data_IF_102745674534
#
_entry.id   IF_102745674534
#
_cell.length_a   1.000
_cell.length_b   1.000
_cell.length_c   1.000
_cell.angle_alpha   90.00
_cell.angle_beta   90.00
_cell.angle_gamma   90.00
#
_symmetry.space_group_name_H-M   'P 1'
#
loop_
_entity.id
_entity.type
_entity.pdbx_description
1 polymer ?
2 non-polymer ?
3 non-polymer ?
4 non-polymer ?
5 non-polymer ?
6 non-polymer ?
7 water ?
#
# COMPACT_ATOMS: atom_id res chain seq x y z
N UNK A 9 -6.63 9.60 -19.32
CA UNK A 9 -5.35 8.94 -19.46
C UNK A 9 -4.93 8.29 -18.13
N UNK A 10 -4.58 7.01 -18.18
CA UNK A 10 -4.03 6.28 -17.03
C UNK A 10 -2.53 6.13 -17.21
N UNK A 11 -1.78 6.46 -16.17
CA UNK A 11 -0.35 6.24 -16.18
C UNK A 11 0.03 4.88 -15.63
N UNK A 12 1.20 4.40 -16.06
CA UNK A 12 1.71 3.12 -15.58
C UNK A 12 3.22 3.20 -15.51
N UNK A 13 3.78 2.87 -14.35
CA UNK A 13 5.23 2.83 -14.18
C UNK A 13 5.62 1.40 -13.85
N UNK A 14 6.62 0.89 -14.57
CA UNK A 14 7.23 -0.40 -14.30
C UNK A 14 8.67 -0.34 -14.78
N UNK A 15 9.61 -0.64 -13.89
CA UNK A 15 11.03 -0.68 -14.26
C UNK A 15 11.60 -2.01 -13.81
N UNK A 16 12.13 -2.78 -14.76
CA UNK A 16 12.57 -4.13 -14.48
C UNK A 16 13.80 -4.20 -13.59
N UNK A 17 14.48 -3.07 -13.35
CA UNK A 17 15.55 -3.07 -12.36
C UNK A 17 15.04 -3.49 -10.99
N UNK A 18 13.78 -3.20 -10.68
CA UNK A 18 13.27 -3.57 -9.36
C UNK A 18 13.13 -5.08 -9.19
N UNK A 19 13.37 -5.87 -10.23
CA UNK A 19 13.49 -7.32 -10.10
C UNK A 19 14.79 -7.76 -9.42
N UNK A 20 15.77 -6.86 -9.28
CA UNK A 20 17.10 -7.28 -8.85
C UNK A 20 17.13 -7.68 -7.37
N UNK A 21 16.38 -6.96 -6.53
CA UNK A 21 16.23 -7.32 -5.12
C UNK A 21 15.82 -8.79 -4.97
N UNK A 22 16.59 -9.55 -4.20
CA UNK A 22 16.31 -10.98 -4.07
C UNK A 22 16.91 -11.50 -2.76
N UNK A 23 16.46 -12.69 -2.38
CA UNK A 23 16.88 -13.37 -1.16
C UNK A 23 17.87 -14.44 -1.57
N UNK A 24 19.16 -14.19 -1.34
CA UNK A 24 20.17 -15.11 -1.85
C UNK A 24 20.30 -16.39 -1.04
N UNK A 25 19.68 -16.48 0.14
CA UNK A 25 19.75 -17.68 0.94
C UNK A 25 18.53 -18.58 0.80
N UNK A 26 17.41 -18.05 0.33
CA UNK A 26 16.16 -18.80 0.21
C UNK A 26 15.45 -18.31 -1.05
N UNK A 27 15.70 -19.00 -2.16
CA UNK A 27 15.09 -18.63 -3.43
C UNK A 27 13.59 -18.89 -3.47
N UNK A 28 13.02 -19.53 -2.45
CA UNK A 28 11.59 -19.78 -2.38
C UNK A 28 10.88 -18.78 -1.49
N UNK A 29 11.58 -17.77 -1.01
CA UNK A 29 10.93 -16.70 -0.26
C UNK A 29 9.86 -16.05 -1.13
N UNK A 30 8.66 -15.80 -0.62
CA UNK A 30 7.55 -15.38 -1.49
C UNK A 30 7.66 -13.98 -2.07
N UNK A 31 8.52 -13.11 -1.51
CA UNK A 31 8.68 -11.76 -2.04
C UNK A 31 9.69 -11.80 -3.19
N UNK A 32 9.27 -12.45 -4.30
CA UNK A 32 9.93 -12.89 -5.53
C UNK A 32 10.09 -11.73 -6.51
N UNK A 33 11.23 -11.72 -7.20
CA UNK A 33 11.40 -10.76 -8.31
C UNK A 33 10.29 -10.84 -9.36
N UNK A 34 9.72 -12.02 -9.59
CA UNK A 34 8.68 -12.19 -10.60
C UNK A 34 7.34 -11.61 -10.18
N UNK A 35 7.20 -11.12 -8.96
CA UNK A 35 5.96 -10.46 -8.57
C UNK A 35 5.62 -9.32 -9.52
N UNK A 36 6.60 -8.49 -9.86
CA UNK A 36 6.31 -7.32 -10.68
C UNK A 36 6.31 -7.65 -12.17
N UNK A 37 7.18 -8.57 -12.63
CA UNK A 37 7.20 -8.90 -14.05
C UNK A 37 5.92 -9.64 -14.46
N UNK A 38 5.41 -10.51 -13.59
CA UNK A 38 4.18 -11.21 -13.91
C UNK A 38 3.00 -10.25 -14.02
N UNK A 39 2.89 -9.30 -13.08
CA UNK A 39 1.83 -8.29 -13.16
C UNK A 39 1.95 -7.50 -14.45
N UNK A 40 3.19 -7.13 -14.82
CA UNK A 40 3.40 -6.37 -16.05
C UNK A 40 3.06 -7.20 -17.27
N UNK A 41 3.53 -8.44 -17.33
CA UNK A 41 3.19 -9.32 -18.44
C UNK A 41 1.69 -9.49 -18.58
N UNK A 42 0.98 -9.62 -17.46
CA UNK A 42 -0.47 -9.77 -17.52
C UNK A 42 -1.13 -8.52 -18.09
N UNK A 43 -0.59 -7.34 -17.81
CA UNK A 43 -1.09 -6.12 -18.43
C UNK A 43 -0.92 -6.14 -19.94
N UNK A 44 0.20 -6.70 -20.43
CA UNK A 44 0.36 -6.86 -21.88
C UNK A 44 -0.68 -7.83 -22.43
N UNK A 45 -0.77 -9.03 -21.83
CA UNK A 45 -1.69 -10.04 -22.32
C UNK A 45 -3.12 -9.52 -22.37
N UNK A 46 -3.54 -8.76 -21.36
CA UNK A 46 -4.86 -8.15 -21.34
C UNK A 46 -4.96 -6.90 -22.21
N UNK A 47 -3.89 -6.55 -22.91
CA UNK A 47 -3.86 -5.38 -23.80
C UNK A 47 -4.15 -4.08 -23.04
N UNK A 48 -3.80 -4.03 -21.75
CA UNK A 48 -3.95 -2.83 -20.95
C UNK A 48 -2.74 -1.91 -21.03
N UNK A 49 -1.55 -2.47 -21.28
CA UNK A 49 -0.34 -1.67 -21.29
C UNK A 49 -0.39 -0.60 -22.37
N UNK A 50 -0.76 -0.99 -23.60
CA UNK A 50 -0.78 -0.04 -24.70
C UNK A 50 -1.84 1.05 -24.53
N UNK A 51 -2.80 0.86 -23.62
CA UNK A 51 -3.79 1.89 -23.34
C UNK A 51 -3.33 2.88 -22.29
N UNK A 52 -2.19 2.64 -21.64
CA UNK A 52 -1.68 3.51 -20.60
C UNK A 52 -0.58 4.40 -21.15
N UNK A 53 -0.37 5.53 -20.47
CA UNK A 53 0.82 6.36 -20.68
C UNK A 53 1.92 5.84 -19.76
N UNK A 54 3.05 5.47 -20.34
CA UNK A 54 4.15 4.91 -19.57
C UNK A 54 4.89 6.02 -18.84
N UNK A 55 4.99 5.90 -17.53
CA UNK A 55 5.69 6.87 -16.69
C UNK A 55 7.05 6.28 -16.31
N UNK A 56 8.14 7.02 -16.45
CA UNK A 56 9.45 6.46 -16.14
C UNK A 56 9.70 6.36 -14.64
N UNK A 57 10.45 5.33 -14.27
CA UNK A 57 10.95 5.23 -12.91
C UNK A 57 12.12 6.19 -12.70
N UNK A 58 12.42 6.46 -11.44
CA UNK A 58 13.61 7.22 -11.10
C UNK A 58 14.00 6.90 -9.66
N UNK A 59 15.24 7.24 -9.31
CA UNK A 59 15.73 7.09 -7.95
C UNK A 59 15.18 8.21 -7.09
N UNK A 60 14.59 7.86 -5.95
CA UNK A 60 14.37 8.85 -4.91
C UNK A 60 15.72 9.38 -4.42
N UNK A 61 15.76 10.65 -4.04
CA UNK A 61 17.00 11.17 -3.48
C UNK A 61 17.02 10.92 -1.97
N UNK A 62 18.20 11.06 -1.39
CA UNK A 62 18.34 10.90 0.05
C UNK A 62 17.55 11.96 0.81
N UNK A 63 17.45 13.18 0.26
CA UNK A 63 16.64 14.19 0.92
C UNK A 63 15.15 13.89 0.78
N UNK A 64 14.73 13.29 -0.34
CA UNK A 64 13.35 12.85 -0.47
C UNK A 64 13.04 11.73 0.52
N UNK A 65 13.99 10.81 0.73
CA UNK A 65 13.80 9.78 1.74
C UNK A 65 13.65 10.39 3.13
N UNK A 66 14.30 11.53 3.38
CA UNK A 66 14.21 12.19 4.67
C UNK A 66 12.84 12.81 4.94
N UNK A 67 11.96 12.86 3.94
CA UNK A 67 10.59 13.29 4.20
C UNK A 67 9.93 12.43 5.28
N UNK A 68 10.35 11.17 5.40
CA UNK A 68 9.77 10.24 6.38
C UNK A 68 10.79 9.47 7.20
N UNK A 69 12.04 9.35 6.76
CA UNK A 69 12.99 8.44 7.39
C UNK A 69 14.17 9.19 7.98
N UNK A 70 14.73 8.61 9.04
CA UNK A 70 15.86 9.20 9.73
C UNK A 70 17.12 9.12 8.86
N UNK A 71 18.07 10.02 9.13
CA UNK A 71 19.35 9.97 8.45
C UNK A 71 20.07 8.66 8.74
N UNK A 72 20.02 8.20 9.99
CA UNK A 72 20.68 6.95 10.36
C UNK A 72 20.14 5.76 9.59
N UNK A 73 18.81 5.66 9.48
CA UNK A 73 18.20 4.54 8.75
C UNK A 73 18.61 4.57 7.29
N UNK A 74 18.53 5.74 6.66
CA UNK A 74 18.92 5.88 5.26
C UNK A 74 20.36 5.42 5.05
N UNK A 75 21.25 5.80 5.97
CA UNK A 75 22.67 5.49 5.81
C UNK A 75 22.93 4.00 5.98
N UNK A 76 22.21 3.37 6.90
CA UNK A 76 22.41 1.94 7.14
C UNK A 76 21.99 1.12 5.91
N UNK A 77 20.84 1.45 5.32
CA UNK A 77 20.39 0.71 4.15
C UNK A 77 21.29 1.01 2.96
N UNK A 78 21.79 2.23 2.86
CA UNK A 78 22.72 2.59 1.79
C UNK A 78 24.02 1.80 1.89
N UNK A 79 24.47 1.52 3.12
CA UNK A 79 25.72 0.82 3.32
C UNK A 79 25.69 -0.63 2.84
N UNK A 80 24.50 -1.18 2.56
CA UNK A 80 24.41 -2.58 2.16
C UNK A 80 24.80 -2.81 0.70
N UNK A 81 24.93 -1.75 -0.11
CA UNK A 81 25.15 -1.92 -1.54
C UNK A 81 26.39 -2.73 -1.87
N UNK A 82 27.45 -2.61 -1.07
CA UNK A 82 28.69 -3.31 -1.37
C UNK A 82 29.05 -4.33 -0.29
N UNK A 83 28.09 -4.72 0.55
CA UNK A 83 28.37 -5.68 1.60
C UNK A 83 28.57 -7.08 1.05
N UNK A 84 29.45 -7.83 1.71
CA UNK A 84 29.58 -9.24 1.41
C UNK A 84 28.33 -9.98 1.86
N UNK A 85 28.05 -11.16 1.29
CA UNK A 85 26.88 -11.94 1.74
C UNK A 85 26.80 -12.16 3.24
N UNK A 86 27.93 -12.45 3.90
CA UNK A 86 27.91 -12.67 5.35
C UNK A 86 27.41 -11.44 6.10
N UNK A 87 27.65 -10.25 5.56
CA UNK A 87 27.25 -9.01 6.23
C UNK A 87 25.85 -8.59 5.84
N UNK A 88 25.40 -8.91 4.62
CA UNK A 88 24.00 -8.74 4.26
C UNK A 88 23.12 -9.62 5.14
N UNK A 89 23.58 -10.84 5.44
CA UNK A 89 22.84 -11.72 6.34
C UNK A 89 22.74 -11.11 7.73
N UNK A 90 23.86 -10.64 8.26
CA UNK A 90 23.87 -10.03 9.60
C UNK A 90 22.94 -8.82 9.64
N UNK A 91 23.08 -7.91 8.68
CA UNK A 91 22.28 -6.69 8.69
C UNK A 91 20.79 -7.01 8.57
N UNK A 92 20.41 -7.88 7.65
CA UNK A 92 19.02 -8.21 7.48
C UNK A 92 18.41 -8.85 8.72
N UNK A 93 19.19 -9.68 9.41
CA UNK A 93 18.69 -10.34 10.61
C UNK A 93 18.48 -9.36 11.77
N UNK A 94 18.98 -8.13 11.68
CA UNK A 94 18.73 -7.15 12.72
C UNK A 94 17.29 -6.66 12.72
N UNK A 95 16.53 -6.92 11.65
CA UNK A 95 15.18 -6.43 11.49
C UNK A 95 14.18 -7.58 11.57
N UNK A 96 12.91 -7.21 11.72
CA UNK A 96 11.80 -8.14 11.65
C UNK A 96 11.51 -8.45 10.18
N UNK A 97 11.83 -9.67 9.74
CA UNK A 97 11.42 -10.19 8.44
C UNK A 97 11.98 -9.34 7.28
N UNK A 98 13.31 -9.30 7.20
CA UNK A 98 14.00 -8.54 6.16
C UNK A 98 15.11 -9.40 5.60
N UNK A 99 15.22 -9.45 4.26
CA UNK A 99 16.41 -9.94 3.57
C UNK A 99 16.94 -8.83 2.68
N UNK A 100 18.26 -8.81 2.50
CA UNK A 100 18.93 -7.74 1.76
C UNK A 100 19.91 -8.36 0.77
N UNK A 101 19.95 -7.81 -0.43
CA UNK A 101 21.01 -8.08 -1.39
C UNK A 101 21.65 -6.75 -1.78
N UNK A 102 22.73 -6.82 -2.55
CA UNK A 102 23.43 -5.60 -2.93
C UNK A 102 22.50 -4.63 -3.67
N UNK A 103 21.52 -5.16 -4.40
CA UNK A 103 20.62 -4.35 -5.21
C UNK A 103 19.42 -3.82 -4.45
N UNK A 104 19.24 -4.23 -3.19
CA UNK A 104 18.01 -3.87 -2.45
C UNK A 104 17.86 -2.36 -2.34
N UNK A 105 18.95 -1.65 -2.02
CA UNK A 105 18.87 -0.21 -1.86
C UNK A 105 18.41 0.47 -3.15
N UNK A 106 19.00 0.07 -4.29
CA UNK A 106 18.61 0.65 -5.57
C UNK A 106 17.13 0.42 -5.84
N UNK A 107 16.66 -0.80 -5.64
CA UNK A 107 15.27 -1.14 -5.93
C UNK A 107 14.31 -0.36 -5.05
N UNK A 108 14.64 -0.21 -3.76
CA UNK A 108 13.78 0.57 -2.87
C UNK A 108 13.75 2.04 -3.28
N UNK A 109 14.90 2.58 -3.72
CA UNK A 109 14.94 3.93 -4.25
C UNK A 109 14.06 4.06 -5.50
N UNK A 110 14.14 3.07 -6.38
CA UNK A 110 13.34 3.12 -7.61
C UNK A 110 11.86 3.00 -7.32
N UNK A 111 11.47 2.23 -6.30
CA UNK A 111 10.05 2.09 -5.98
C UNK A 111 9.47 3.41 -5.49
N UNK A 112 10.18 4.08 -4.59
CA UNK A 112 9.72 5.39 -4.13
C UNK A 112 9.74 6.42 -5.26
N UNK A 113 10.84 6.48 -6.02
CA UNK A 113 10.94 7.45 -7.09
C UNK A 113 9.93 7.22 -8.20
N UNK A 114 9.59 5.96 -8.48
CA UNK A 114 8.54 5.66 -9.46
C UNK A 114 7.21 6.27 -9.04
N UNK A 115 6.87 6.15 -7.75
CA UNK A 115 5.60 6.68 -7.27
C UNK A 115 5.63 8.20 -7.21
N UNK A 116 6.79 8.80 -6.90
CA UNK A 116 6.90 10.26 -6.96
C UNK A 116 6.56 10.77 -8.36
N UNK A 117 7.20 10.19 -9.39
CA UNK A 117 6.91 10.56 -10.77
C UNK A 117 5.44 10.35 -11.10
N UNK A 118 4.83 9.30 -10.55
CA UNK A 118 3.42 9.03 -10.82
C UNK A 118 2.53 10.07 -10.14
N UNK A 119 2.81 10.36 -8.86
CA UNK A 119 2.07 11.41 -8.16
C UNK A 119 2.21 12.73 -8.89
N UNK A 120 3.40 13.01 -9.42
CA UNK A 120 3.61 14.26 -10.15
C UNK A 120 2.84 14.28 -11.46
N UNK A 121 2.88 13.17 -12.21
CA UNK A 121 2.13 13.10 -13.45
C UNK A 121 0.64 13.33 -13.21
N UNK A 122 0.14 12.85 -12.07
CA UNK A 122 -1.27 13.05 -11.72
C UNK A 122 -1.52 14.51 -11.37
N UNK A 123 -0.73 15.07 -10.46
CA UNK A 123 -0.96 16.41 -9.94
C UNK A 123 -0.60 17.51 -10.92
N UNK A 124 0.05 17.19 -12.03
CA UNK A 124 0.30 18.16 -13.10
C UNK A 124 -0.62 17.95 -14.30
N UNK A 125 -1.67 17.15 -14.16
CA UNK A 125 -2.60 16.93 -15.24
C UNK A 125 -2.12 16.04 -16.36
N UNK A 126 -0.91 15.49 -16.26
CA UNK A 126 -0.39 14.64 -17.32
C UNK A 126 -1.25 13.40 -17.52
N UNK A 127 -1.74 12.82 -16.42
CA UNK A 127 -2.68 11.71 -16.45
C UNK A 127 -3.76 11.98 -15.40
N UNK A 128 -4.85 11.23 -15.50
CA UNK A 128 -5.90 11.29 -14.49
C UNK A 128 -5.53 10.44 -13.27
N UNK A 129 -5.12 9.19 -13.51
CA UNK A 129 -4.79 8.25 -12.45
C UNK A 129 -3.60 7.42 -12.91
N UNK A 130 -3.09 6.57 -12.02
CA UNK A 130 -1.90 5.82 -12.36
C UNK A 130 -1.77 4.56 -11.52
N UNK A 131 -0.98 3.63 -12.03
CA UNK A 131 -0.68 2.37 -11.35
C UNK A 131 0.83 2.22 -11.30
N UNK A 132 1.34 1.80 -10.14
CA UNK A 132 2.78 1.64 -9.92
C UNK A 132 3.06 0.18 -9.56
N UNK A 133 3.78 -0.49 -10.44
CA UNK A 133 4.11 -1.91 -10.27
C UNK A 133 5.53 -1.94 -9.73
N UNK A 134 5.67 -1.90 -8.40
CA UNK A 134 6.95 -1.65 -7.76
C UNK A 134 7.20 -2.70 -6.68
N UNK A 135 8.48 -2.89 -6.38
CA UNK A 135 8.95 -3.71 -5.27
C UNK A 135 10.36 -3.26 -4.94
N UNK A 136 10.83 -3.47 -3.70
CA UNK A 136 10.15 -4.08 -2.55
C UNK A 136 9.03 -3.21 -2.01
N UNK A 137 8.11 -3.79 -1.21
CA UNK A 137 7.00 -3.00 -0.66
C UNK A 137 7.47 -2.01 0.39
N UNK A 138 6.54 -1.23 0.95
CA UNK A 138 6.92 -0.14 1.83
C UNK A 138 6.17 0.02 3.14
N UNK A 139 4.92 -0.42 3.21
CA UNK A 139 4.06 0.07 4.29
C UNK A 139 4.44 -0.44 5.68
N UNK A 140 5.31 -1.44 5.79
CA UNK A 140 5.80 -1.86 7.10
C UNK A 140 7.00 -1.05 7.56
N UNK A 141 7.62 -0.28 6.68
CA UNK A 141 8.84 0.45 7.04
C UNK A 141 8.50 1.64 7.94
N UNK A 142 9.29 1.80 9.00
CA UNK A 142 9.12 2.86 9.98
C UNK A 142 10.09 4.00 9.69
N UNK A 143 9.95 5.09 10.43
CA UNK A 143 10.86 6.22 10.25
C UNK A 143 12.31 5.78 10.43
N UNK A 144 12.58 4.95 11.44
CA UNK A 144 13.94 4.62 11.84
C UNK A 144 14.32 3.16 11.60
N UNK A 145 13.50 2.37 10.91
CA UNK A 145 13.85 0.97 10.75
C UNK A 145 13.07 0.31 9.61
N UNK A 146 13.67 -0.72 9.03
CA UNK A 146 13.04 -1.59 8.05
C UNK A 146 12.27 -2.69 8.77
N UNK A 147 11.35 -3.33 8.05
CA UNK A 147 10.46 -4.31 8.67
C UNK A 147 9.60 -4.96 7.59
N UNK A 148 9.34 -6.27 7.75
CA UNK A 148 8.36 -6.98 6.94
C UNK A 148 8.47 -6.80 5.45
N UNK A 149 9.67 -7.02 4.91
CA UNK A 149 10.03 -6.98 3.48
C UNK A 149 10.17 -5.53 3.00
N UNK A 150 10.03 -4.53 3.87
CA UNK A 150 9.95 -3.13 3.48
C UNK A 150 11.15 -2.35 4.00
N UNK A 151 11.78 -1.56 3.13
CA UNK A 151 12.93 -0.74 3.51
C UNK A 151 12.55 0.72 3.72
N UNK A 152 11.88 1.35 2.76
CA UNK A 152 11.39 2.70 2.90
C UNK A 152 9.89 2.70 2.64
N UNK A 153 9.17 3.62 3.28
CA UNK A 153 7.70 3.58 3.21
C UNK A 153 7.24 4.34 1.98
N UNK A 154 7.13 3.61 0.87
CA UNK A 154 6.86 4.20 -0.43
C UNK A 154 5.58 5.04 -0.43
N UNK A 155 4.49 4.48 0.10
CA UNK A 155 3.24 5.24 0.13
C UNK A 155 3.35 6.47 1.00
N UNK A 156 3.92 6.34 2.19
CA UNK A 156 4.06 7.51 3.07
C UNK A 156 4.96 8.56 2.45
N UNK A 157 6.09 8.14 1.86
CA UNK A 157 6.97 9.07 1.16
C UNK A 157 6.24 9.77 0.03
N UNK A 158 5.45 9.01 -0.74
CA UNK A 158 4.71 9.60 -1.85
C UNK A 158 3.70 10.63 -1.37
N UNK A 159 3.05 10.38 -0.23
CA UNK A 159 2.10 11.36 0.29
C UNK A 159 2.83 12.64 0.69
N UNK A 160 3.98 12.53 1.37
CA UNK A 160 4.75 13.71 1.71
C UNK A 160 5.37 14.36 0.48
N UNK A 161 5.78 13.56 -0.51
CA UNK A 161 6.30 14.15 -1.74
C UNK A 161 5.21 14.92 -2.48
N UNK A 162 4.01 14.34 -2.58
CA UNK A 162 2.90 15.03 -3.23
C UNK A 162 2.60 16.36 -2.55
N UNK A 163 2.64 16.37 -1.22
CA UNK A 163 2.48 17.63 -0.49
C UNK A 163 3.60 18.60 -0.81
N UNK A 164 4.81 18.10 -1.07
CA UNK A 164 5.95 19.00 -1.28
C UNK A 164 5.91 19.67 -2.65
N UNK A 165 5.32 19.02 -3.66
CA UNK A 165 5.23 19.64 -4.99
C UNK A 165 3.91 20.35 -5.22
N UNK A 166 3.04 20.41 -4.20
CA UNK A 166 1.83 21.22 -4.30
C UNK A 166 1.74 22.15 -3.09
N UNK A 167 1.16 21.66 -2.00
CA UNK A 167 1.05 22.43 -0.76
C UNK A 167 1.00 21.44 0.40
N UNK A 168 1.53 21.86 1.55
CA UNK A 168 1.59 20.99 2.71
C UNK A 168 0.20 20.51 3.11
N UNK A 169 -0.82 21.34 2.93
CA UNK A 169 -2.16 20.99 3.36
C UNK A 169 -2.86 20.03 2.42
N UNK A 170 -2.22 19.64 1.31
CA UNK A 170 -2.83 18.70 0.38
C UNK A 170 -3.39 17.50 1.13
N UNK A 171 -4.71 17.33 1.09
CA UNK A 171 -5.36 16.25 1.83
C UNK A 171 -5.16 14.95 1.06
N UNK A 172 -4.36 14.04 1.63
CA UNK A 172 -4.05 12.77 1.01
C UNK A 172 -4.70 11.67 1.82
N UNK A 173 -5.48 10.83 1.15
CA UNK A 173 -6.05 9.63 1.73
C UNK A 173 -5.20 8.45 1.29
N UNK A 174 -4.77 7.64 2.26
CA UNK A 174 -4.07 6.39 1.99
C UNK A 174 -5.01 5.26 2.39
N UNK A 175 -5.52 4.52 1.40
CA UNK A 175 -6.30 3.32 1.65
C UNK A 175 -5.37 2.13 1.50
N UNK A 176 -5.18 1.40 2.59
CA UNK A 176 -4.25 0.29 2.66
C UNK A 176 -5.06 -1.00 2.72
N UNK A 177 -5.25 -1.65 1.57
CA UNK A 177 -6.04 -2.87 1.53
C UNK A 177 -5.17 -4.12 1.40
N UNK A 178 -3.86 -3.98 1.51
CA UNK A 178 -2.98 -5.10 1.82
C UNK A 178 -3.53 -5.84 3.05
N UNK A 179 -3.44 -7.17 3.05
CA UNK A 179 -4.05 -7.93 4.14
C UNK A 179 -3.36 -7.66 5.47
N UNK A 180 -2.15 -7.09 5.45
CA UNK A 180 -1.44 -6.80 6.69
C UNK A 180 -1.58 -5.33 7.06
N UNK A 181 -1.53 -5.06 8.35
CA UNK A 181 -1.58 -3.67 8.82
C UNK A 181 -0.32 -2.91 8.40
N UNK A 182 -0.50 -1.68 7.93
CA UNK A 182 0.63 -0.84 7.59
C UNK A 182 1.14 -0.06 8.79
N UNK A 183 1.86 -0.76 9.68
CA UNK A 183 2.30 -0.16 10.92
C UNK A 183 3.14 1.09 10.67
N UNK A 184 4.02 1.05 9.67
CA UNK A 184 4.84 2.22 9.38
C UNK A 184 4.02 3.40 8.93
N UNK A 185 3.04 3.18 8.05
CA UNK A 185 2.21 4.28 7.57
C UNK A 185 1.41 4.90 8.72
N UNK A 186 0.89 4.04 9.61
CA UNK A 186 0.13 4.54 10.75
C UNK A 186 1.00 5.42 11.66
N UNK A 187 2.21 4.95 11.98
CA UNK A 187 3.06 5.68 12.90
C UNK A 187 3.55 6.99 12.29
N UNK A 188 3.90 6.98 11.01
CA UNK A 188 4.40 8.19 10.37
C UNK A 188 3.37 9.32 10.43
N UNK A 189 2.10 8.99 10.17
CA UNK A 189 1.04 9.99 10.10
C UNK A 189 0.16 10.03 11.34
N UNK A 190 0.62 9.45 12.45
CA UNK A 190 -0.28 9.22 13.57
C UNK A 190 -0.79 10.53 14.15
N UNK A 191 0.02 11.58 14.12
CA UNK A 191 -0.33 12.87 14.72
C UNK A 191 -0.65 13.92 13.68
N UNK A 192 -1.05 13.52 12.48
CA UNK A 192 -1.21 14.40 11.35
C UNK A 192 -2.63 14.31 10.82
N UNK A 193 -3.29 15.47 10.71
CA UNK A 193 -4.64 15.52 10.15
C UNK A 193 -4.67 15.84 8.67
N UNK A 194 -3.50 15.97 8.02
CA UNK A 194 -3.47 16.21 6.58
C UNK A 194 -3.47 14.93 5.77
N UNK A 195 -3.15 13.79 6.39
CA UNK A 195 -3.09 12.50 5.72
C UNK A 195 -3.98 11.54 6.49
N UNK A 196 -5.05 11.07 5.85
CA UNK A 196 -5.97 10.12 6.45
C UNK A 196 -5.56 8.70 6.07
N UNK A 197 -5.21 7.89 7.07
CA UNK A 197 -4.82 6.51 6.87
C UNK A 197 -5.99 5.60 7.21
N UNK A 198 -6.46 4.83 6.23
CA UNK A 198 -7.49 3.82 6.45
C UNK A 198 -6.90 2.47 6.04
N UNK A 199 -6.81 1.55 7.00
CA UNK A 199 -6.28 0.21 6.77
C UNK A 199 -7.35 -0.83 7.04
N UNK A 200 -7.51 -1.76 6.10
CA UNK A 200 -8.23 -3.00 6.35
C UNK A 200 -7.21 -4.12 6.42
N UNK A 201 -7.33 -4.98 7.42
CA UNK A 201 -6.28 -5.97 7.62
C UNK A 201 -6.78 -7.12 8.47
N UNK A 202 -6.31 -8.32 8.15
CA UNK A 202 -6.50 -9.46 9.03
C UNK A 202 -5.72 -9.22 10.32
N UNK A 203 -6.37 -9.40 11.46
CA UNK A 203 -5.79 -9.07 12.75
C UNK A 203 -5.64 -10.27 13.66
N UNK A 204 -6.72 -11.02 13.89
CA UNK A 204 -6.70 -12.23 14.71
C UNK A 204 -6.13 -11.96 16.10
N UNK A 205 -6.62 -10.89 16.73
CA UNK A 205 -6.22 -10.52 18.10
C UNK A 205 -4.70 -10.47 18.23
N UNK A 206 -4.04 -9.86 17.25
CA UNK A 206 -2.60 -9.73 17.26
C UNK A 206 -1.82 -10.93 16.75
N UNK A 207 -2.48 -12.01 16.37
CA UNK A 207 -1.76 -13.19 15.90
C UNK A 207 -1.26 -13.03 14.47
N UNK A 208 -1.86 -12.16 13.68
CA UNK A 208 -1.45 -11.97 12.31
C UNK A 208 -0.34 -10.92 12.22
N UNK A 209 0.62 -11.16 11.33
CA UNK A 209 1.69 -10.19 11.14
C UNK A 209 1.10 -8.81 10.84
N UNK A 210 1.68 -7.73 11.40
CA UNK A 210 2.92 -7.60 12.16
C UNK A 210 2.81 -7.75 13.69
N UNK A 211 1.70 -8.32 14.18
CA UNK A 211 1.59 -8.85 15.55
C UNK A 211 1.60 -7.76 16.61
N UNK A 212 0.97 -6.62 16.34
CA UNK A 212 0.96 -5.51 17.28
C UNK A 212 -0.47 -5.05 17.53
N UNK A 213 -0.77 -4.74 18.79
CA UNK A 213 -2.07 -4.13 19.10
C UNK A 213 -2.21 -2.73 18.53
N UNK A 214 -1.14 -2.15 17.95
CA UNK A 214 -1.29 -0.89 17.23
C UNK A 214 -2.30 -1.00 16.10
N UNK A 215 -2.55 -2.22 15.60
CA UNK A 215 -3.43 -2.46 14.48
C UNK A 215 -4.90 -2.54 14.84
N UNK A 216 -5.24 -2.41 16.13
CA UNK A 216 -6.63 -2.61 16.52
C UNK A 216 -7.45 -1.35 16.27
N UNK A 217 -8.77 -1.53 16.26
CA UNK A 217 -9.70 -0.48 15.87
C UNK A 217 -9.69 0.71 16.83
N UNK A 218 -9.19 0.53 18.05
CA UNK A 218 -9.23 1.61 19.03
C UNK A 218 -8.08 2.60 18.86
N UNK A 219 -7.11 2.33 17.99
CA UNK A 219 -6.02 3.27 17.74
C UNK A 219 -6.47 4.24 16.66
N UNK A 220 -6.93 5.42 17.08
CA UNK A 220 -7.61 6.37 16.19
C UNK A 220 -6.71 7.54 15.80
N UNK A 221 -5.49 7.60 16.29
CA UNK A 221 -4.62 8.75 16.09
C UNK A 221 -4.36 9.49 17.39
N UNK A 222 -3.40 10.40 17.33
CA UNK A 222 -2.93 11.12 18.50
C UNK A 222 -2.90 12.61 18.22
N UNK A 223 -3.18 13.40 19.26
CA UNK A 223 -3.10 14.86 19.13
C UNK A 223 -4.04 15.35 18.04
N UNK A 224 -3.54 16.24 17.19
CA UNK A 224 -4.36 16.75 16.10
C UNK A 224 -4.67 15.69 15.05
N UNK A 225 -3.97 14.56 15.08
CA UNK A 225 -4.31 13.43 14.23
C UNK A 225 -5.39 12.53 14.78
N UNK A 226 -5.92 12.83 15.96
CA UNK A 226 -7.01 12.05 16.53
C UNK A 226 -8.19 12.03 15.58
N UNK A 227 -8.62 10.83 15.20
CA UNK A 227 -9.67 10.65 14.23
C UNK A 227 -9.20 10.37 12.81
N UNK A 228 -7.91 10.59 12.51
CA UNK A 228 -7.38 10.44 11.17
C UNK A 228 -6.55 9.17 11.01
N UNK A 229 -6.76 8.19 11.90
CA UNK A 229 -6.21 6.84 11.76
C UNK A 229 -7.37 5.87 11.92
N UNK A 230 -7.68 5.13 10.86
CA UNK A 230 -8.85 4.26 10.81
C UNK A 230 -8.35 2.83 10.57
N UNK A 231 -8.39 2.00 11.61
CA UNK A 231 -8.02 0.60 11.52
C UNK A 231 -9.29 -0.24 11.45
N UNK A 232 -9.37 -1.09 10.43
CA UNK A 232 -10.51 -2.00 10.28
C UNK A 232 -9.97 -3.41 10.41
N UNK A 233 -9.95 -3.99 11.62
CA UNK A 233 -9.29 -5.29 11.82
C UNK A 233 -10.25 -6.46 11.73
N UNK A 234 -9.87 -7.49 10.98
CA UNK A 234 -10.68 -8.70 10.84
C UNK A 234 -10.23 -9.75 11.85
N UNK A 235 -11.20 -10.47 12.43
CA UNK A 235 -10.95 -11.57 13.34
C UNK A 235 -11.86 -12.74 13.01
N UNK A 236 -11.32 -13.94 13.13
CA UNK A 236 -12.12 -15.16 13.04
C UNK A 236 -12.99 -15.27 11.81
N UNK A 237 -12.38 -15.35 10.64
CA UNK A 237 -13.16 -15.49 9.43
C UNK A 237 -12.36 -15.29 8.16
N UNK A 238 -12.72 -16.05 7.14
CA UNK A 238 -12.09 -15.98 5.82
C UNK A 238 -12.81 -14.89 5.04
N UNK A 239 -12.34 -13.66 5.18
CA UNK A 239 -13.06 -12.53 4.61
C UNK A 239 -12.85 -12.45 3.11
N UNK A 240 -13.84 -11.88 2.43
CA UNK A 240 -13.85 -11.81 0.98
C UNK A 240 -14.62 -10.59 0.50
N UNK A 241 -15.14 -10.69 -0.71
CA UNK A 241 -15.82 -9.55 -1.33
C UNK A 241 -16.95 -8.97 -0.49
N UNK A 242 -17.88 -9.78 0.07
CA UNK A 242 -18.96 -9.14 0.84
C UNK A 242 -18.46 -8.33 2.02
N UNK A 243 -17.44 -8.83 2.74
CA UNK A 243 -16.94 -8.11 3.90
C UNK A 243 -16.24 -6.81 3.49
N UNK A 244 -15.41 -6.86 2.43
CA UNK A 244 -14.74 -5.64 2.00
C UNK A 244 -15.72 -4.65 1.39
N UNK A 245 -16.69 -5.15 0.61
CA UNK A 245 -17.74 -4.26 0.11
C UNK A 245 -18.46 -3.58 1.27
N UNK A 246 -18.76 -4.32 2.33
CA UNK A 246 -19.48 -3.75 3.47
C UNK A 246 -18.64 -2.74 4.21
N UNK A 247 -17.35 -3.05 4.44
CA UNK A 247 -16.47 -2.09 5.11
C UNK A 247 -16.35 -0.80 4.31
N UNK A 248 -16.35 -0.89 2.97
CA UNK A 248 -16.32 0.32 2.16
C UNK A 248 -17.62 1.09 2.26
N UNK A 249 -18.76 0.38 2.26
CA UNK A 249 -20.05 1.05 2.27
C UNK A 249 -20.27 1.80 3.58
N UNK A 250 -19.89 1.19 4.70
CA UNK A 250 -20.21 1.72 6.03
C UNK A 250 -19.10 2.57 6.62
N UNK A 251 -17.86 2.39 6.19
CA UNK A 251 -16.72 3.03 6.85
C UNK A 251 -15.84 3.80 5.88
N UNK A 252 -15.25 3.09 4.91
CA UNK A 252 -14.19 3.70 4.09
C UNK A 252 -14.73 4.88 3.29
N UNK A 253 -15.83 4.68 2.57
CA UNK A 253 -16.33 5.72 1.68
C UNK A 253 -17.01 6.88 2.42
N UNK A 254 -17.85 6.64 3.44
CA UNK A 254 -18.37 7.80 4.20
C UNK A 254 -17.28 8.64 4.84
N UNK A 255 -16.28 8.01 5.46
CA UNK A 255 -15.19 8.78 6.05
C UNK A 255 -14.39 9.50 4.96
N UNK A 256 -14.06 8.79 3.88
CA UNK A 256 -13.28 9.41 2.81
C UNK A 256 -14.03 10.60 2.20
N UNK A 257 -15.32 10.45 1.93
CA UNK A 257 -16.09 11.54 1.35
C UNK A 257 -16.14 12.74 2.29
N UNK A 258 -16.26 12.49 3.59
CA UNK A 258 -16.23 13.59 4.55
C UNK A 258 -14.84 14.22 4.61
N UNK A 259 -13.81 13.41 4.47
CA UNK A 259 -12.44 13.93 4.45
C UNK A 259 -12.16 14.72 3.17
N UNK A 260 -12.79 14.32 2.05
CA UNK A 260 -12.64 14.95 0.74
C UNK A 260 -11.18 15.00 0.33
N UNK A 261 -10.55 13.85 0.07
CA UNK A 261 -9.15 13.86 -0.32
C UNK A 261 -8.93 14.59 -1.63
N UNK A 262 -7.73 15.14 -1.78
CA UNK A 262 -7.30 15.70 -3.05
C UNK A 262 -6.40 14.75 -3.82
N UNK A 263 -5.97 13.67 -3.19
CA UNK A 263 -5.20 12.62 -3.84
C UNK A 263 -5.44 11.34 -3.05
N UNK A 264 -5.75 10.26 -3.76
CA UNK A 264 -5.92 8.94 -3.14
C UNK A 264 -4.69 8.12 -3.48
N UNK A 265 -4.02 7.63 -2.44
CA UNK A 265 -2.97 6.62 -2.58
C UNK A 265 -3.52 5.30 -2.08
N UNK A 266 -3.44 4.26 -2.89
CA UNK A 266 -3.81 2.93 -2.46
C UNK A 266 -2.53 2.17 -2.18
N UNK A 267 -2.32 1.80 -0.92
CA UNK A 267 -1.33 0.80 -0.58
C UNK A 267 -1.95 -0.53 -0.97
N UNK A 268 -1.78 -0.87 -2.25
CA UNK A 268 -2.54 -1.94 -2.88
C UNK A 268 -1.73 -3.22 -2.82
N UNK A 269 -1.72 -3.81 -1.63
CA UNK A 269 -1.32 -5.20 -1.52
C UNK A 269 -2.40 -6.10 -2.06
N UNK A 270 -2.00 -7.21 -2.65
CA UNK A 270 -3.00 -8.15 -3.15
C UNK A 270 -2.89 -9.50 -2.44
N UNK A 271 -2.48 -9.47 -1.18
CA UNK A 271 -2.36 -10.68 -0.39
C UNK A 271 -3.63 -11.00 0.39
N UNK A 272 -4.68 -10.20 0.26
CA UNK A 272 -6.02 -10.63 0.67
C UNK A 272 -6.76 -11.31 -0.47
N UNK A 273 -6.09 -11.56 -1.59
CA UNK A 273 -6.71 -12.15 -2.76
C UNK A 273 -6.92 -13.64 -2.57
N UNK A 274 -7.96 -14.15 -3.23
CA UNK A 274 -8.19 -15.58 -3.29
C UNK A 274 -6.96 -16.29 -3.83
N UNK A 275 -6.44 -17.26 -3.08
CA UNK A 275 -5.28 -18.02 -3.49
C UNK A 275 -3.98 -17.59 -2.85
N UNK A 276 -3.95 -16.49 -2.11
CA UNK A 276 -2.70 -16.02 -1.54
C UNK A 276 -2.27 -16.95 -0.43
N UNK A 277 -1.02 -17.45 -0.45
CA UNK A 277 -0.59 -18.43 0.56
C UNK A 277 -0.31 -17.83 1.92
N UNK A 278 -0.25 -16.50 2.03
CA UNK A 278 0.05 -15.84 3.29
C UNK A 278 -1.16 -15.12 3.89
N UNK A 279 -2.14 -14.75 3.07
CA UNK A 279 -3.28 -14.00 3.56
C UNK A 279 -4.44 -14.86 4.02
N UNK A 280 -4.72 -15.95 3.31
CA UNK A 280 -5.83 -16.82 3.67
C UNK A 280 -7.20 -16.24 3.44
N UNK A 281 -7.30 -15.16 2.67
CA UNK A 281 -8.57 -14.50 2.38
C UNK A 281 -9.03 -14.85 0.96
N UNK A 282 -10.15 -14.28 0.52
CA UNK A 282 -10.72 -14.66 -0.77
C UNK A 282 -11.31 -13.47 -1.51
N UNK A 283 -10.68 -12.30 -1.42
CA UNK A 283 -11.09 -11.19 -2.28
C UNK A 283 -10.79 -11.56 -3.73
N UNK A 284 -11.79 -11.36 -4.61
CA UNK A 284 -11.69 -11.74 -6.01
C UNK A 284 -11.16 -10.57 -6.83
N UNK A 285 -10.66 -10.83 -8.05
CA UNK A 285 -10.25 -9.70 -8.91
C UNK A 285 -11.39 -8.75 -9.17
N UNK A 286 -12.61 -9.27 -9.35
CA UNK A 286 -13.78 -8.43 -9.49
C UNK A 286 -14.01 -7.59 -8.23
N UNK A 287 -13.75 -8.18 -7.06
CA UNK A 287 -13.86 -7.42 -5.83
C UNK A 287 -12.89 -6.25 -5.79
N UNK A 288 -11.63 -6.48 -6.19
CA UNK A 288 -10.67 -5.39 -6.25
C UNK A 288 -11.08 -4.35 -7.27
N UNK A 289 -11.70 -4.78 -8.38
CA UNK A 289 -12.18 -3.83 -9.38
C UNK A 289 -13.25 -2.92 -8.79
N UNK A 290 -14.13 -3.46 -7.94
CA UNK A 290 -15.19 -2.65 -7.35
C UNK A 290 -14.63 -1.68 -6.32
N UNK A 291 -13.63 -2.10 -5.55
CA UNK A 291 -13.04 -1.19 -4.57
C UNK A 291 -12.33 -0.03 -5.28
N UNK A 292 -11.62 -0.34 -6.36
CA UNK A 292 -11.00 0.71 -7.16
C UNK A 292 -12.04 1.65 -7.74
N UNK A 293 -13.10 1.07 -8.34
CA UNK A 293 -14.13 1.89 -8.95
C UNK A 293 -14.78 2.83 -7.94
N UNK A 294 -14.91 2.37 -6.69
CA UNK A 294 -15.45 3.25 -5.66
C UNK A 294 -14.47 4.34 -5.28
N UNK A 295 -13.18 4.02 -5.20
CA UNK A 295 -12.20 5.03 -4.84
C UNK A 295 -12.07 6.10 -5.92
N UNK A 296 -12.33 5.76 -7.18
CA UNK A 296 -12.23 6.73 -8.26
C UNK A 296 -13.28 7.82 -8.17
N UNK A 297 -14.31 7.64 -7.34
CA UNK A 297 -15.27 8.71 -7.11
C UNK A 297 -14.74 9.79 -6.17
N UNK A 298 -13.53 9.63 -5.66
CA UNK A 298 -12.90 10.60 -4.77
C UNK A 298 -11.84 11.39 -5.53
N UNK A 299 -11.56 12.58 -5.01
CA UNK A 299 -10.41 13.40 -5.43
C UNK A 299 -10.40 13.68 -6.93
N UNK A 300 -11.58 13.89 -7.52
CA UNK A 300 -11.73 14.09 -8.95
C UNK A 300 -11.14 12.93 -9.75
N UNK A 301 -11.06 11.75 -9.15
CA UNK A 301 -10.59 10.57 -9.81
C UNK A 301 -9.10 10.32 -9.79
N UNK A 302 -8.32 11.17 -9.12
CA UNK A 302 -6.87 10.98 -9.17
C UNK A 302 -6.44 10.03 -8.06
N UNK A 303 -6.28 8.77 -8.46
CA UNK A 303 -5.92 7.67 -7.60
C UNK A 303 -4.59 7.11 -8.10
N UNK A 304 -3.63 6.93 -7.20
CA UNK A 304 -2.38 6.25 -7.50
C UNK A 304 -2.40 4.92 -6.76
N UNK A 305 -2.31 3.82 -7.50
CA UNK A 305 -2.39 2.46 -6.96
C UNK A 305 -0.97 1.92 -6.85
N UNK A 306 -0.51 1.70 -5.62
CA UNK A 306 0.87 1.33 -5.34
C UNK A 306 0.90 -0.12 -4.87
N UNK A 307 1.62 -0.97 -5.59
CA UNK A 307 1.73 -2.37 -5.19
C UNK A 307 2.47 -2.47 -3.87
N UNK A 308 1.86 -3.20 -2.92
CA UNK A 308 2.56 -3.54 -1.68
C UNK A 308 2.87 -5.03 -1.70
N UNK A 309 2.16 -5.81 -0.87
CA UNK A 309 2.31 -7.25 -0.86
C UNK A 309 1.37 -7.93 -1.85
N UNK A 310 1.24 -9.25 -1.67
CA UNK A 310 0.57 -10.11 -2.63
C UNK A 310 1.56 -11.11 -3.19
N UNK A 311 1.30 -12.40 -2.99
CA UNK A 311 2.33 -13.40 -3.22
C UNK A 311 1.89 -14.58 -4.09
N UNK A 312 0.62 -14.66 -4.45
CA UNK A 312 0.18 -15.59 -5.48
C UNK A 312 0.33 -14.88 -6.82
N UNK A 313 1.31 -15.32 -7.61
CA UNK A 313 1.67 -14.60 -8.83
C UNK A 313 0.48 -14.46 -9.77
N UNK A 314 -0.33 -15.52 -9.91
CA UNK A 314 -1.51 -15.43 -10.74
C UNK A 314 -2.54 -14.49 -10.14
N UNK A 315 -2.80 -14.60 -8.83
CA UNK A 315 -3.83 -13.78 -8.20
C UNK A 315 -3.48 -12.30 -8.25
N UNK A 316 -2.23 -11.95 -7.98
CA UNK A 316 -1.87 -10.53 -7.98
C UNK A 316 -1.89 -9.97 -9.40
N UNK A 317 -1.54 -10.80 -10.40
CA UNK A 317 -1.55 -10.33 -11.78
C UNK A 317 -2.98 -10.07 -12.26
N UNK A 318 -3.89 -11.01 -12.00
CA UNK A 318 -5.30 -10.76 -12.32
C UNK A 318 -5.83 -9.55 -11.55
N UNK A 319 -5.57 -9.51 -10.24
CA UNK A 319 -6.20 -8.52 -9.39
C UNK A 319 -5.74 -7.11 -9.73
N UNK A 320 -4.43 -6.89 -9.84
CA UNK A 320 -3.96 -5.54 -10.13
C UNK A 320 -4.31 -5.11 -11.54
N UNK A 321 -4.34 -6.04 -12.49
CA UNK A 321 -4.80 -5.72 -13.85
C UNK A 321 -6.24 -5.24 -13.84
N UNK A 322 -7.10 -5.90 -13.06
CA UNK A 322 -8.48 -5.46 -12.95
C UNK A 322 -8.56 -4.02 -12.44
N UNK A 323 -7.70 -3.66 -11.49
CA UNK A 323 -7.69 -2.29 -10.99
C UNK A 323 -7.32 -1.31 -12.11
N UNK A 324 -6.31 -1.66 -12.91
CA UNK A 324 -5.94 -0.79 -14.02
C UNK A 324 -7.07 -0.69 -15.02
N UNK A 325 -7.76 -1.81 -15.29
CA UNK A 325 -8.93 -1.78 -16.17
C UNK A 325 -9.95 -0.77 -15.67
N UNK A 326 -10.19 -0.72 -14.35
CA UNK A 326 -11.11 0.27 -13.80
C UNK A 326 -10.58 1.67 -14.01
N UNK A 327 -9.31 1.91 -13.69
CA UNK A 327 -8.73 3.24 -13.88
C UNK A 327 -8.83 3.68 -15.34
N UNK A 328 -8.75 2.73 -16.27
CA UNK A 328 -8.88 3.06 -17.69
C UNK A 328 -10.31 3.37 -18.09
N UNK A 329 -11.28 3.18 -17.19
CA UNK A 329 -12.67 3.50 -17.46
C UNK A 329 -13.54 2.33 -17.82
N UNK A 330 -13.02 1.10 -17.83
CA UNK A 330 -13.82 -0.04 -18.18
C UNK A 330 -14.95 -0.25 -17.16
N UNK A 331 -16.01 -0.90 -17.61
CA UNK A 331 -17.18 -1.09 -16.77
C UNK A 331 -16.87 -2.07 -15.63
N UNK A 332 -17.31 -1.78 -14.41
CA UNK A 332 -17.11 -2.72 -13.31
C UNK A 332 -17.80 -4.04 -13.58
N UNK A 333 -17.13 -5.16 -13.32
CA UNK A 333 -17.71 -6.46 -13.64
C UNK A 333 -18.81 -6.83 -12.66
N UNK A 334 -19.56 -7.88 -13.03
CA UNK A 334 -20.62 -8.39 -12.18
C UNK A 334 -20.02 -9.09 -10.97
N UNK A 335 -20.71 -8.97 -9.83
CA UNK A 335 -20.27 -9.63 -8.60
C UNK A 335 -21.21 -10.77 -8.22
N UNK A 340 -24.75 -12.70 2.75
CA UNK A 340 -24.55 -12.41 4.17
C UNK A 340 -23.08 -12.37 4.57
N UNK A 341 -22.73 -11.41 5.42
CA UNK A 341 -21.36 -11.28 5.91
C UNK A 341 -21.07 -12.32 6.97
N UNK A 342 -19.79 -12.68 7.08
CA UNK A 342 -19.33 -13.40 8.25
C UNK A 342 -19.67 -12.61 9.50
N UNK A 343 -20.15 -13.30 10.54
CA UNK A 343 -20.68 -12.64 11.72
C UNK A 343 -19.65 -11.72 12.37
N UNK A 344 -18.40 -12.15 12.44
CA UNK A 344 -17.39 -11.31 13.08
C UNK A 344 -17.08 -10.07 12.28
N UNK A 345 -17.36 -10.08 10.97
CA UNK A 345 -17.12 -8.89 10.16
C UNK A 345 -18.06 -7.75 10.56
N UNK A 346 -19.30 -8.08 10.91
CA UNK A 346 -20.21 -7.06 11.43
C UNK A 346 -19.71 -6.53 12.76
N UNK A 347 -19.21 -7.43 13.63
CA UNK A 347 -18.59 -7.00 14.89
C UNK A 347 -17.44 -6.04 14.63
N UNK A 348 -16.58 -6.39 13.67
CA UNK A 348 -15.45 -5.52 13.35
C UNK A 348 -15.93 -4.15 12.88
N UNK A 349 -16.90 -4.12 11.97
CA UNK A 349 -17.41 -2.85 11.47
C UNK A 349 -18.04 -2.04 12.60
N UNK A 350 -18.85 -2.68 13.43
CA UNK A 350 -19.46 -1.97 14.57
C UNK A 350 -18.41 -1.49 15.56
N UNK A 351 -17.29 -2.21 15.70
CA UNK A 351 -16.21 -1.72 16.55
C UNK A 351 -15.68 -0.39 16.03
N UNK A 352 -15.40 -0.31 14.73
CA UNK A 352 -14.82 0.91 14.17
C UNK A 352 -15.81 2.07 14.24
N UNK A 353 -17.11 1.79 14.07
CA UNK A 353 -18.11 2.83 14.25
C UNK A 353 -18.06 3.41 15.65
N UNK A 354 -17.91 2.55 16.66
CA UNK A 354 -17.86 3.04 18.04
C UNK A 354 -16.65 3.92 18.28
N UNK A 355 -15.51 3.57 17.69
CA UNK A 355 -14.29 4.33 17.91
C UNK A 355 -14.30 5.65 17.17
N UNK A 356 -14.97 5.72 16.03
CA UNK A 356 -14.79 6.84 15.11
C UNK A 356 -16.03 7.72 14.94
N UNK A 357 -17.20 7.29 15.38
CA UNK A 357 -18.37 8.15 15.29
C UNK A 357 -18.20 9.51 15.96
N UNK A 358 -17.45 9.67 17.07
CA UNK A 358 -17.21 11.02 17.60
C UNK A 358 -16.34 11.90 16.69
N UNK A 359 -15.72 11.37 15.64
CA UNK A 359 -14.88 12.18 14.78
C UNK A 359 -15.45 12.41 13.39
N UNK A 360 -16.38 11.56 12.93
CA UNK A 360 -16.90 11.64 11.57
C UNK A 360 -18.42 11.67 11.62
N UNK A 361 -19.01 12.82 11.27
CA UNK A 361 -20.45 12.98 11.30
C UNK A 361 -21.15 12.07 10.31
N UNK A 362 -20.45 11.65 9.24
CA UNK A 362 -21.06 10.75 8.26
C UNK A 362 -21.34 9.36 8.81
N UNK A 363 -20.81 9.03 9.98
CA UNK A 363 -21.05 7.73 10.59
C UNK A 363 -22.34 7.69 11.41
N UNK A 364 -23.07 8.80 11.48
CA UNK A 364 -24.35 8.84 12.18
C UNK A 364 -25.45 9.37 11.27
X LIG B 1 0.89 -7.83 3.17
X LIG C 1 -3.91 -3.04 5.35
X LIG D 1 -3.29 10.35 10.11
X LIG E 1 23.66 2.90 -6.42
X LIG E 1 23.14 2.22 -7.62
X LIG E 1 24.19 2.08 -8.71
X LIG E 1 23.96 1.48 -9.76
X LIG E 1 22.01 3.13 -8.06
X LIG E 1 21.50 3.73 -6.80
X LIG E 1 22.73 3.93 -5.94
X LIG E 1 25.32 2.55 -8.54
X LIG F 1 6.81 -14.63 8.07
X LIG F 1 8.52 -17.90 6.63
X LIG F 1 4.84 -13.28 8.64
X LIG F 1 6.46 -12.36 7.17
X LIG F 1 5.61 -11.46 6.29
X LIG F 1 5.91 -10.09 6.26
X LIG F 1 5.16 -9.18 5.45
X LIG F 1 4.07 -9.62 4.66
X LIG F 1 3.24 -8.63 3.81
X LIG F 1 3.78 -10.99 4.72
X LIG F 1 7.25 -15.71 6.98
X LIG F 1 4.53 -11.87 5.51
X LIG F 1 8.07 -16.83 7.65
X LIG F 1 9.43 -17.24 5.56
X LIG F 1 8.67 -16.11 4.88
X LIG F 1 7.46 -16.73 4.16
X LIG F 1 6.53 -17.38 5.21
X LIG F 1 6.04 -16.34 6.25
X LIG F 1 7.29 -18.51 5.93
X LIG F 1 8.18 -15.06 5.91
X LIG F 1 6.91 -9.70 6.99
X LIG F 1 5.80 -13.62 7.57
X LIG F 1 2.94 -7.26 4.25
X LIG F 1 2.21 -6.38 3.54
X LIG F 1 2.75 -8.97 2.75
X LIG G 1 17.19 9.74 -10.98
X LIG G 1 18.34 10.43 -10.49
X LIG G 1 17.56 8.29 -11.24
X LIG G 1 16.58 7.67 -12.04
X LIG H 1 29.16 -4.64 -4.85
X LIG H 1 30.48 -4.12 -4.98
X LIG H 1 29.20 -6.17 -4.87
X LIG H 1 30.03 -6.64 -3.81
X LIG I 1 17.46 11.62 12.18
X LIG I 1 17.17 12.09 10.86
X LIG I 1 18.90 11.12 12.25
X LIG I 1 18.93 9.72 12.54
X LIG J 1 22.49 -10.30 13.01
X LIG J 1 21.88 -9.20 13.67
X LIG J 1 22.77 -11.42 14.00
X LIG J 1 22.97 -12.61 13.24
X LIG K 1 10.99 2.91 -17.81
X LIG K 1 10.00 2.03 -18.33
X LIG K 1 10.93 2.90 -16.29
X LIG K 1 12.01 3.70 -15.78
X LIG L 1 25.72 3.90 -11.32
X LIG L 1 26.77 3.82 -10.36
X LIG L 1 25.79 2.69 -12.25
X LIG L 1 25.69 1.46 -11.52
X LIG M 1 -23.76 -2.97 11.11
X LIG M 1 -23.19 -1.68 10.95
X LIG M 1 -24.40 -3.40 9.79
X LIG M 1 -23.38 -3.50 8.80
X LIG N 1 23.47 -9.70 -5.66
X LIG N 1 23.88 -10.56 -6.75
X LIG N 1 24.21 -10.05 -4.38
X LIG N 1 23.85 -9.09 -3.37
#
# INVERSE_FOLDING_TARGET
>A
SNAGGSSPITGLVYDQRMMLHHNMWDSHHPELPQRISRIFSRHEELRLLSRCHRIPARLATEEELALCHSSKHISIIKSSEHMKPRDLNRLGDEYNSIFISNESYTCALLAAGSCFNSAQAILTGQVRNAVAIVRPPGHHAEKDTACGFCFFNTAALTARYAQSITRESLRVLIVDWDVHHGNGTQHIFEEDDSVLYISLHRYEDGAFFPNSEDANYDKVGLGKGRGYNVNIPWNGGKMGDPEYMAAFHHLVMPIAREFAPELVLVSAGFDAARGDPLGGFQVTPEGYAHLTHQLMSLAAGRVLIILEGGYNLTSISESMSMCTSMLLGDSPPSLDHLTPLKTSATVSINNVLRAHAPFWSSLR
>B hetero
1 ZN ZN
>C hetero
1 K K
>D hetero
1 K K
>E hetero
1 PRO N CA C O CB CG CD OXT
>F hetero
1 HBV C10 C13 C01 C02 C03 C04 C05 C06 C07 C08 C11 C09 C12 C14 C15 C16 C17 C18 C19 C20 F01 N01 N02 O01 O02
>G hetero
1 EDO C1 O1 C2 O2
>H hetero
1 EDO C1 O1 C2 O2
>I hetero
1 EDO C1 O1 C2 O2
>J hetero
1 EDO C1 O1 C2 O2
>K hetero
1 EDO C1 O1 C2 O2
>L hetero
1 EDO C1 O1 C2 O2
>M hetero
1 EDO C1 O1 C2 O2
>N hetero
1 EDO C1 O1 C2 O2
#
